data_IF_968566463062
#
_entry.id   IF_968566463062
#
_cell.length_a   1.000
_cell.length_b   1.000
_cell.length_c   1.000
_cell.angle_alpha   90.00
_cell.angle_beta   90.00
_cell.angle_gamma   90.00
#
_symmetry.space_group_name_H-M   'P 1'
#
loop_
_entity.id
_entity.type
_entity.pdbx_description
1 polymer ?
#
# COMPACT_ATOMS: atom_id res chain seq x y z
N UNK A 1 -59.88 32.38 8.72
CA UNK A 1 -58.84 32.51 7.69
C UNK A 1 -57.98 33.74 7.73
N UNK A 2 -56.47 33.39 7.89
CA UNK A 2 -55.70 33.79 7.57
C UNK A 2 -54.14 33.14 7.96
N UNK A 3 -53.02 32.77 7.18
CA UNK A 3 -52.24 31.72 7.03
C UNK A 3 -50.96 32.07 8.34
N UNK A 4 -50.68 31.25 8.80
CA UNK A 4 -49.39 30.82 9.43
C UNK A 4 -48.45 31.04 7.76
N UNK A 5 -47.75 32.15 7.92
CA UNK A 5 -46.23 31.95 7.07
C UNK A 5 -44.93 31.46 8.09
N UNK A 6 -45.08 30.06 7.69
CA UNK A 6 -43.96 29.33 8.50
C UNK A 6 -42.97 29.77 7.50
N UNK A 7 -41.66 30.42 7.21
CA UNK A 7 -40.49 30.70 6.37
C UNK A 7 -39.58 29.25 6.53
N UNK A 8 -39.68 28.36 5.97
CA UNK A 8 -38.88 27.61 6.12
C UNK A 8 -37.61 27.87 5.53
N UNK A 9 -36.43 28.63 6.14
CA UNK A 9 -35.26 28.65 5.43
C UNK A 9 -35.03 27.16 5.27
N UNK A 10 -34.62 26.83 3.87
CA UNK A 10 -33.81 26.30 3.64
C UNK A 10 -32.48 26.73 3.24
N UNK A 11 -31.96 25.81 4.49
CA UNK A 11 -30.22 26.41 4.19
C UNK A 11 -29.78 25.18 3.79
N UNK A 12 -29.84 25.35 2.16
CA UNK A 12 -28.50 24.58 1.32
C UNK A 12 -27.32 24.73 1.63
N UNK A 13 -26.99 24.05 2.74
CA UNK A 13 -25.24 23.70 2.81
C UNK A 13 -24.79 22.95 1.74
N UNK A 14 -24.46 24.22 0.37
CA UNK A 14 -23.73 23.48 -0.84
C UNK A 14 -22.28 23.44 0.11
N UNK A 15 -21.95 22.43 0.15
CA UNK A 15 -20.78 22.04 0.87
C UNK A 15 -20.22 21.29 -0.57
N UNK A 16 -19.29 21.85 -1.12
CA UNK A 16 -18.57 21.47 -2.02
C UNK A 16 -18.26 20.21 -2.09
N UNK A 17 -18.62 19.70 -3.08
CA UNK A 17 -18.60 17.65 -2.61
C UNK A 17 -17.16 17.92 -3.54
N UNK A 18 -16.66 17.34 -2.43
CA UNK A 18 -15.28 16.85 -3.23
C UNK A 18 -14.60 15.60 -3.66
N UNK A 19 -15.35 15.15 -3.83
CA UNK A 19 -15.54 13.66 -4.96
C UNK A 19 -16.50 13.99 -5.85
N UNK A 20 -16.13 14.70 -6.65
CA UNK A 20 -17.57 14.43 -8.31
C UNK A 20 -15.95 15.09 -9.83
N UNK A 21 -16.23 14.44 -10.51
CA UNK A 21 -15.71 14.67 -11.88
C UNK A 21 -16.31 15.86 -12.49
N UNK A 22 -15.79 17.10 -12.10
CA UNK A 22 -16.37 18.36 -13.28
C UNK A 22 -15.73 18.29 -14.51
N UNK A 23 -16.89 18.17 -15.55
CA UNK A 23 -16.56 18.03 -16.82
C UNK A 23 -16.38 19.50 -17.38
N UNK A 24 -16.59 20.73 -16.57
CA UNK A 24 -16.54 21.74 -16.79
C UNK A 24 -15.47 22.43 -16.68
N UNK A 25 -14.42 21.96 -15.87
CA UNK A 25 -12.97 22.61 -15.60
C UNK A 25 -11.96 21.57 -16.04
N UNK A 26 -12.25 20.16 -16.03
CA UNK A 26 -11.63 18.76 -16.34
C UNK A 26 -11.26 18.41 -15.22
N UNK A 27 -11.70 18.44 -13.97
CA UNK A 27 -11.29 18.51 -12.40
C UNK A 27 -11.98 17.09 -11.92
N UNK A 28 -11.12 16.40 -11.12
CA UNK A 28 -11.44 14.94 -10.44
C UNK A 28 -11.10 15.39 -8.90
N UNK A 29 -11.90 15.74 -7.83
CA UNK A 29 -11.75 15.29 -6.42
C UNK A 29 -11.66 13.86 -5.96
N UNK A 30 -10.87 13.37 -5.30
CA UNK A 30 -11.07 11.65 -5.03
C UNK A 30 -11.40 11.56 -3.14
N UNK A 31 -12.49 11.46 -3.02
CA UNK A 31 -13.06 11.30 -1.99
C UNK A 31 -13.79 10.07 -1.35
N UNK A 32 -13.73 9.55 -0.28
CA UNK A 32 -14.92 8.40 -0.07
C UNK A 32 -16.04 8.85 0.27
N UNK A 33 -17.49 8.69 -0.49
CA UNK A 33 -18.43 9.15 -0.28
C UNK A 33 -18.87 7.61 0.40
N UNK A 34 -18.57 7.26 0.99
CA UNK A 34 -19.43 5.35 1.75
C UNK A 34 -20.17 5.69 3.14
N UNK A 35 -21.18 4.65 2.40
CA UNK A 35 -22.42 4.93 3.99
C UNK A 35 -21.99 3.82 4.89
N UNK A 36 -22.60 4.08 6.18
CA UNK A 36 -22.56 2.65 7.27
C UNK A 36 -22.85 1.57 6.63
N UNK A 37 -21.90 0.22 6.84
CA UNK A 37 -22.10 -1.00 6.20
C UNK A 37 -22.18 -1.01 4.59
N UNK A 38 -21.67 0.04 4.05
CA UNK A 38 -21.17 -0.45 2.87
C UNK A 38 -20.23 -1.40 2.78
N UNK A 39 -20.01 -2.05 1.66
CA UNK A 39 -18.75 -3.00 1.52
C UNK A 39 -18.79 -3.12 0.21
N UNK A 40 -17.50 -3.75 -0.17
CA UNK A 40 -16.76 -4.09 -1.42
C UNK A 40 -15.88 -5.50 -0.68
N UNK A 41 -15.70 -6.00 -2.12
CA UNK A 41 -15.23 -7.12 -2.24
C UNK A 41 -13.78 -6.63 -3.45
N UNK A 42 -12.18 -7.37 -3.04
CA UNK A 42 -11.40 -7.08 -3.75
C UNK A 42 -10.44 -8.40 -3.86
N UNK A 43 -10.03 -8.55 -5.01
CA UNK A 43 -8.94 -9.06 -5.53
C UNK A 43 -7.40 -8.75 -5.44
N UNK A 44 -6.82 -8.97 -4.66
CA UNK A 44 -5.32 -8.56 -4.75
C UNK A 44 -4.34 -9.78 -5.46
N UNK A 45 -3.53 -9.55 -6.09
CA UNK A 45 -2.62 -10.02 -6.44
C UNK A 45 -0.97 -9.73 -6.72
N UNK A 46 -0.23 -10.17 -6.49
CA UNK A 46 1.00 -9.96 -6.04
C UNK A 46 1.88 -11.10 -6.91
N UNK A 47 2.96 -10.64 -7.92
CA UNK A 47 3.84 -10.79 -8.60
C UNK A 47 4.97 -10.08 -8.29
N UNK A 48 6.31 -11.18 -8.42
CA UNK A 48 7.22 -10.78 -8.20
C UNK A 48 8.53 -12.07 -9.39
N UNK A 49 9.30 -10.72 -10.27
CA UNK A 49 9.82 -11.46 -10.98
C UNK A 49 11.24 -10.86 -11.01
N UNK A 50 12.71 -11.47 -11.46
CA UNK A 50 13.68 -10.88 -11.25
C UNK A 50 14.46 -11.16 -13.01
N UNK A 51 15.19 -9.85 -13.47
CA UNK A 51 15.44 -10.07 -14.72
C UNK A 51 17.15 -10.04 -14.62
N UNK A 52 17.45 -11.06 -14.94
CA UNK A 52 19.29 -11.18 -15.16
C UNK A 52 19.40 -10.98 -16.57
N UNK A 53 20.19 -9.54 -16.55
CA UNK A 53 20.66 -9.31 -18.46
C UNK A 53 19.68 -9.38 -18.94
N UNK A 54 18.92 -10.23 -19.62
CA UNK A 54 18.06 -10.34 -20.89
C UNK A 54 17.23 -11.67 -20.25
N UNK A 55 17.04 -12.51 -19.32
CA UNK A 55 16.35 -13.52 -18.82
C UNK A 55 15.24 -13.22 -17.95
N UNK A 56 14.36 -13.10 -17.57
CA UNK A 56 13.47 -13.48 -16.63
C UNK A 56 13.22 -14.91 -15.83
N UNK A 57 13.29 -14.68 -14.51
CA UNK A 57 13.02 -15.75 -13.66
C UNK A 57 11.74 -15.24 -12.92
N UNK A 58 10.24 -16.13 -13.19
CA UNK A 58 9.71 -15.67 -12.01
C UNK A 58 9.76 -16.30 -11.14
N UNK A 59 9.21 -15.74 -9.53
CA UNK A 59 9.83 -15.96 -8.44
C UNK A 59 8.80 -15.66 -7.43
N UNK A 60 7.86 -15.54 -7.44
CA UNK A 60 6.68 -15.38 -6.75
C UNK A 60 5.23 -14.88 -6.88
N UNK A 61 4.16 -15.73 -6.81
CA UNK A 61 2.51 -15.26 -6.91
C UNK A 61 2.07 -15.61 -5.84
N UNK A 62 1.81 -14.51 -5.34
CA UNK A 62 0.34 -14.63 -4.17
C UNK A 62 -0.84 -14.02 -4.80
N UNK A 63 -1.99 -14.49 -4.35
CA UNK A 63 -3.12 -13.76 -4.75
C UNK A 63 -4.44 -13.48 -3.46
N UNK A 64 -4.92 -12.87 -3.22
CA UNK A 64 -5.98 -13.19 -2.09
C UNK A 64 -7.28 -12.63 -2.23
N UNK A 65 -8.07 -12.47 -1.27
CA UNK A 65 -9.55 -11.70 -1.26
C UNK A 65 -9.44 -10.73 -0.28
N UNK A 66 -10.04 -9.37 -0.05
CA UNK A 66 -10.55 -8.57 0.65
C UNK A 66 -11.57 -7.84 0.90
N UNK A 67 -12.04 -8.15 1.84
CA UNK A 67 -13.83 -7.67 2.19
C UNK A 67 -13.17 -6.17 2.92
N UNK A 68 -13.90 -5.04 2.43
CA UNK A 68 -13.51 -3.31 2.94
C UNK A 68 -14.71 -3.38 3.36
N UNK A 69 -15.32 -3.01 4.35
CA UNK A 69 -16.26 -2.51 5.05
C UNK A 69 -16.45 -1.54 5.64
N UNK A 70 -17.02 -0.22 5.38
CA UNK A 70 -17.28 1.05 6.58
C UNK A 70 -18.29 0.34 7.76
N UNK A 71 -17.16 0.47 8.85
CA UNK A 71 -18.00 -0.10 10.26
C UNK A 71 -18.03 1.48 11.31
N UNK A 72 -17.77 2.40 10.82
CA UNK A 72 -17.89 3.90 11.35
C UNK A 72 -18.23 4.82 10.56
N UNK A 73 -19.06 5.83 10.19
CA UNK A 73 -19.14 6.92 9.48
C UNK A 73 -19.65 8.15 9.70
N UNK A 74 -18.79 8.72 10.08
CA UNK A 74 -18.97 10.25 10.99
C UNK A 74 -18.52 11.83 9.61
N UNK A 75 -19.32 12.68 10.50
CA UNK A 75 -19.03 13.81 9.18
C UNK A 75 -17.54 13.99 9.38
N UNK A 76 -16.44 13.53 10.22
CA UNK A 76 -15.00 13.93 10.09
C UNK A 76 -14.51 12.80 9.90
N UNK A 77 -14.60 11.17 9.49
CA UNK A 77 -13.81 10.29 9.62
C UNK A 77 -14.74 8.94 9.07
N UNK A 78 -14.34 8.21 9.11
CA UNK A 78 -14.45 6.94 8.79
C UNK A 78 -13.48 5.93 9.61
N UNK A 79 -13.99 4.80 9.71
CA UNK A 79 -13.78 3.41 10.45
C UNK A 79 -13.77 2.29 9.59
N UNK A 80 -12.71 1.58 9.08
CA UNK A 80 -12.94 0.77 7.75
C UNK A 80 -12.22 -1.01 8.18
N UNK A 81 -12.92 -1.85 8.05
CA UNK A 81 -12.30 -3.36 7.98
C UNK A 81 -11.86 -3.69 7.08
N UNK A 82 -10.69 -4.01 6.63
CA UNK A 82 -10.34 -4.96 5.68
C UNK A 82 -9.79 -5.81 5.96
N UNK A 83 -10.92 -7.17 5.85
CA UNK A 83 -10.85 -8.48 6.25
C UNK A 83 -10.46 -9.01 4.27
N UNK A 84 -9.40 -10.00 4.98
CA UNK A 84 -8.62 -10.80 4.44
C UNK A 84 -8.60 -12.35 4.61
N UNK A 85 -8.77 -12.87 3.37
CA UNK A 85 -9.24 -13.93 3.29
C UNK A 85 -8.62 -14.91 1.60
N UNK A 86 -8.93 -16.31 1.27
CA UNK A 86 -8.75 -16.98 0.38
C UNK A 86 -7.31 -16.32 -0.42
N UNK A 87 -6.27 -16.88 0.25
CA UNK A 87 -4.75 -16.95 0.01
C UNK A 87 -4.38 -17.98 -0.83
N UNK A 88 -4.16 -17.69 -1.92
CA UNK A 88 -3.27 -18.71 -2.83
C UNK A 88 -1.90 -18.48 -3.41
N UNK A 89 -1.18 -18.92 -3.58
CA UNK A 89 0.11 -19.08 -3.80
C UNK A 89 0.98 -20.47 -5.12
N UNK A 90 1.83 -20.01 -5.65
CA UNK A 90 2.35 -20.97 -6.54
C UNK A 90 3.67 -21.50 -5.86
N UNK A 91 3.83 -21.27 -5.11
CA UNK A 91 5.10 -22.36 -4.75
C UNK A 91 4.31 -23.36 -3.37
N UNK A 92 5.62 -24.15 -3.55
CA UNK A 92 5.55 -25.58 -2.90
C UNK A 92 6.30 -25.46 -1.73
N UNK A 93 6.97 -24.39 -1.16
CA UNK A 93 7.98 -24.45 0.18
C UNK A 93 6.30 -24.32 1.26
N UNK A 94 6.85 -25.36 2.66
CA UNK A 94 5.98 -25.59 3.04
C UNK A 94 6.14 -24.53 4.39
N UNK A 95 7.28 -23.71 4.20
CA UNK A 95 6.91 -22.74 5.43
C UNK A 95 6.19 -21.38 4.98
N UNK A 96 6.59 -21.32 3.38
CA UNK A 96 5.29 -20.49 2.71
C UNK A 96 3.76 -20.35 3.23
N UNK A 97 3.24 -21.60 2.53
CA UNK A 97 2.57 -22.46 3.05
C UNK A 97 1.64 -22.51 4.32
N UNK A 98 2.51 -22.60 5.49
CA UNK A 98 1.87 -22.43 6.42
C UNK A 98 1.93 -21.11 6.84
N UNK A 99 2.82 -20.05 6.72
CA UNK A 99 2.67 -18.42 6.98
C UNK A 99 1.29 -18.50 6.21
N UNK A 100 0.55 -18.44 5.16
CA UNK A 100 -0.36 -17.93 4.47
C UNK A 100 -1.48 -18.78 5.29
N UNK A 101 -1.28 -20.06 5.81
CA UNK A 101 -2.65 -20.86 6.26
C UNK A 101 -2.59 -20.02 7.80
N UNK A 102 -1.65 -19.39 8.47
CA UNK A 102 -1.69 -18.52 9.95
C UNK A 102 -2.61 -17.17 9.22
N UNK A 103 -2.31 -16.86 8.07
CA UNK A 103 -2.60 -15.49 7.73
C UNK A 103 -3.98 -15.03 7.43
N UNK A 104 -5.12 -16.46 7.53
CA UNK A 104 -6.29 -16.02 6.70
C UNK A 104 -7.16 -15.62 7.76
N UNK A 105 -8.33 -15.33 7.30
CA UNK A 105 -9.12 -15.08 8.10
C UNK A 105 -8.42 -13.37 9.10
N UNK A 106 -7.86 -12.64 8.41
CA UNK A 106 -7.27 -11.76 9.41
C UNK A 106 -7.85 -10.40 9.10
N UNK A 107 -7.59 -9.41 10.14
CA UNK A 107 -8.53 -7.73 10.19
C UNK A 107 -7.57 -7.00 10.47
N UNK A 108 -7.64 -6.06 9.15
CA UNK A 108 -6.88 -4.49 9.70
C UNK A 108 -8.13 -3.44 9.66
N UNK A 109 -7.91 -2.75 10.74
CA UNK A 109 -9.06 -1.19 10.86
C UNK A 109 -8.42 -0.61 10.62
N UNK A 110 -9.21 0.23 9.72
CA UNK A 110 -7.92 1.81 9.94
C UNK A 110 -8.60 3.06 10.20
N UNK A 111 -8.23 4.00 10.49
CA UNK A 111 -8.71 5.35 10.42
C UNK A 111 -8.56 6.41 9.57
N UNK A 112 -9.17 7.05 8.81
CA UNK A 112 -9.42 7.88 7.99
C UNK A 112 -9.95 9.33 8.32
N UNK A 113 -9.41 10.17 7.78
CA UNK A 113 -10.30 11.53 8.01
C UNK A 113 -10.98 11.61 6.72
N UNK A 114 -12.43 12.43 6.84
CA UNK A 114 -13.47 12.84 5.78
C UNK A 114 -12.45 12.99 4.03
N UNK A 115 -11.16 13.18 3.94
CA UNK A 115 -10.67 13.10 2.53
C UNK A 115 -10.46 11.82 2.49
N UNK A 116 -9.84 10.83 2.76
CA UNK A 116 -9.39 9.51 2.85
C UNK A 116 -7.84 9.39 3.28
N UNK A 117 -7.39 10.29 3.70
CA UNK A 117 -6.25 10.43 4.79
C UNK A 117 -6.14 9.63 5.74
N UNK A 118 -5.32 8.67 5.72
CA UNK A 118 -4.95 7.59 6.75
C UNK A 118 -4.66 8.18 7.91
N UNK A 119 -5.38 8.09 9.09
CA UNK A 119 -4.78 8.83 10.36
C UNK A 119 -4.15 7.49 11.13
N UNK A 120 -4.56 6.72 11.26
CA UNK A 120 -4.37 5.39 11.74
C UNK A 120 -4.30 4.17 11.84
N UNK A 121 -3.74 2.91 11.80
CA UNK A 121 -4.23 1.73 12.21
C UNK A 121 -4.50 1.12 13.54
N UNK A 122 -5.88 1.03 13.95
CA UNK A 122 -6.89 0.95 15.07
C UNK A 122 -6.60 0.37 15.97
N UNK A 123 -6.57 -1.51 15.12
CA UNK A 123 -5.89 -2.78 15.81
C UNK A 123 -4.47 -3.15 15.46
N UNK A 124 -3.65 -2.25 15.65
CA UNK A 124 -2.30 -2.86 15.64
C UNK A 124 -1.92 -3.67 16.50
N UNK A 125 -2.07 -3.56 17.64
CA UNK A 125 -1.93 -4.57 18.88
C UNK A 125 -1.93 -6.07 18.45
N UNK A 126 -3.50 -6.03 18.35
CA UNK A 126 -4.42 -7.18 18.11
C UNK A 126 -3.51 -7.44 16.04
N UNK A 127 -3.39 -7.04 15.97
CA UNK A 127 -2.44 -7.24 14.48
C UNK A 127 -0.70 -8.29 14.92
N UNK A 128 -0.19 -7.19 15.67
CA UNK A 128 1.15 -7.78 16.32
C UNK A 128 0.65 -8.95 17.10
N UNK A 129 -0.24 -8.97 17.92
CA UNK A 129 -0.14 -10.12 18.82
C UNK A 129 -0.72 -11.45 18.24
N UNK A 130 -0.72 -11.57 17.24
CA UNK A 130 -2.02 -12.50 16.15
C UNK A 130 -0.71 -12.81 15.71
N UNK A 131 -0.09 -12.10 15.15
CA UNK A 131 1.30 -12.24 14.50
C UNK A 131 2.59 -12.82 15.11
N UNK A 132 2.66 -12.61 16.35
CA UNK A 132 3.56 -12.90 17.57
C UNK A 132 2.94 -14.50 17.53
N UNK A 133 1.92 -14.58 17.79
CA UNK A 133 1.42 -16.38 18.54
C UNK A 133 1.76 -16.93 16.95
N UNK A 134 1.49 -16.57 15.97
CA UNK A 134 1.77 -17.22 14.61
C UNK A 134 3.20 -17.73 14.89
N UNK A 135 3.80 -17.05 14.96
CA UNK A 135 5.19 -17.17 14.18
C UNK A 135 6.24 -17.56 15.77
N UNK A 136 5.12 -17.44 16.70
CA UNK A 136 5.68 -18.47 17.55
C UNK A 136 5.52 -19.80 17.47
N UNK A 137 4.74 -20.26 16.97
CA UNK A 137 3.98 -21.84 16.86
C UNK A 137 5.15 -21.78 15.50
N UNK A 138 5.39 -21.48 14.67
CA UNK A 138 6.13 -22.08 13.22
C UNK A 138 7.36 -21.77 13.94
N UNK A 139 8.16 -21.52 15.08
CA UNK A 139 9.59 -21.22 15.66
C UNK A 139 9.64 -23.03 15.62
N UNK A 140 8.58 -23.14 16.72
CA UNK A 140 8.63 -24.39 17.32
C UNK A 140 9.00 -25.65 16.09
N UNK A 141 7.60 -25.38 15.52
CA UNK A 141 7.58 -26.53 13.99
C UNK A 141 8.67 -26.75 13.43
N UNK A 142 9.56 -25.55 13.14
CA UNK A 142 10.25 -25.75 12.10
C UNK A 142 12.46 -25.09 12.95
N UNK A 143 12.13 -25.73 14.34
CA UNK A 143 13.49 -25.33 14.86
C UNK A 143 14.71 -26.32 14.21
N UNK A 144 14.19 -27.13 13.97
CA UNK A 144 15.50 -27.48 13.29
C UNK A 144 15.66 -27.32 12.07
N UNK A 145 15.19 -26.41 11.22
CA UNK A 145 15.52 -25.74 10.25
C UNK A 145 16.93 -24.61 10.65
N UNK A 146 17.99 -24.35 9.96
CA UNK A 146 18.87 -23.51 9.90
C UNK A 146 18.10 -21.81 10.05
N UNK A 147 18.59 -20.76 11.04
CA UNK A 147 18.57 -19.59 10.70
C UNK A 147 16.84 -19.06 10.57
N UNK A 148 16.34 -20.11 11.35
CA UNK A 148 14.61 -19.64 10.98
C UNK A 148 13.87 -18.99 12.16
N UNK A 149 14.95 -18.91 13.34
CA UNK A 149 14.48 -17.93 14.97
C UNK A 149 14.80 -16.82 14.27
N UNK A 150 15.96 -16.17 13.08
CA UNK A 150 15.99 -15.52 12.66
C UNK A 150 15.42 -14.89 12.04
N UNK A 151 15.01 -15.36 11.04
CA UNK A 151 13.49 -15.12 9.84
C UNK A 151 12.54 -14.42 10.39
N UNK A 152 12.29 -15.70 11.49
CA UNK A 152 10.60 -15.10 12.22
C UNK A 152 11.23 -13.35 12.59
N UNK A 153 12.20 -13.33 13.46
CA UNK A 153 12.35 -12.15 14.32
C UNK A 153 12.52 -11.07 13.26
N UNK A 154 12.80 -11.29 12.28
CA UNK A 154 12.44 -10.48 10.95
C UNK A 154 11.56 -10.08 10.65
N UNK A 155 10.08 -11.17 10.43
CA UNK A 155 9.11 -10.67 10.50
C UNK A 155 8.36 -10.10 11.09
N UNK A 156 8.91 -10.27 12.73
CA UNK A 156 7.74 -9.96 13.79
C UNK A 156 8.32 -9.01 14.31
N UNK A 157 9.57 -8.05 13.63
CA UNK A 157 10.25 -6.61 13.89
C UNK A 157 9.30 -5.51 12.74
N UNK A 158 8.94 -6.38 11.93
CA UNK A 158 7.43 -5.18 10.89
C UNK A 158 6.62 -4.97 11.59
N UNK A 159 6.39 -5.75 12.34
CA UNK A 159 5.01 -5.67 13.39
C UNK A 159 4.82 -5.15 14.85
N UNK A 160 6.07 -4.57 15.05
CA UNK A 160 6.59 -4.64 16.59
C UNK A 160 6.08 -3.09 16.99
N UNK A 161 6.13 -2.13 16.43
CA UNK A 161 5.49 -0.75 16.63
C UNK A 161 4.35 -0.69 15.51
N UNK A 162 3.20 0.66 16.10
CA UNK A 162 2.28 1.26 15.25
C UNK A 162 2.97 1.52 13.48
N UNK A 163 3.93 2.54 14.25
CA UNK A 163 4.89 2.93 12.89
C UNK A 163 5.00 1.94 11.61
N UNK A 164 5.73 0.75 12.69
CA UNK A 164 6.23 -0.17 11.77
C UNK A 164 5.02 -1.15 10.51
N UNK A 165 4.02 -1.30 11.21
CA UNK A 165 2.74 -1.92 10.46
C UNK A 165 2.41 -0.63 9.49
N UNK A 166 2.03 0.27 9.73
CA UNK A 166 1.74 1.42 9.07
C UNK A 166 2.37 1.85 7.98
N UNK A 167 3.87 1.77 7.83
CA UNK A 167 4.63 2.25 7.16
C UNK A 167 4.79 0.33 6.24
N UNK A 168 4.91 -0.48 6.42
CA UNK A 168 5.10 -1.52 5.43
C UNK A 168 4.41 -2.84 5.38
N UNK A 169 3.45 -2.82 6.30
CA UNK A 169 2.54 -3.96 6.45
C UNK A 169 0.83 -3.95 6.10
N UNK A 170 0.95 -2.72 5.34
CA UNK A 170 -0.81 -2.47 4.81
C UNK A 170 -0.30 -1.98 3.62
N UNK A 171 0.55 -2.44 2.79
CA UNK A 171 0.94 -1.77 1.22
C UNK A 171 -0.25 -2.14 0.11
N UNK A 172 -1.19 -2.41 0.54
CA UNK A 172 -2.24 -2.75 -0.56
C UNK A 172 -3.57 -1.64 0.02
N UNK A 173 -3.87 -1.19 1.46
CA UNK A 173 -4.31 -0.48 1.82
C UNK A 173 -3.74 0.69 1.38
N UNK A 174 -2.34 1.30 1.53
CA UNK A 174 -1.77 2.61 1.38
C UNK A 174 -2.00 2.75 -0.48
N UNK A 175 -1.96 1.70 -1.16
CA UNK A 175 -2.13 1.88 -2.52
C UNK A 175 -3.55 2.14 -2.72
N UNK A 176 -4.62 1.32 -2.55
CA UNK A 176 -5.66 1.91 -2.10
C UNK A 176 -6.20 3.56 -1.98
N UNK A 177 -5.16 4.21 -1.07
CA UNK A 177 -5.61 5.78 -0.80
C UNK A 177 -4.37 6.46 -1.22
N UNK A 178 -3.74 6.09 -2.09
CA UNK A 178 -2.46 6.97 -2.41
C UNK A 178 -3.19 8.46 -3.49
N UNK A 179 -4.73 8.19 -3.89
CA UNK A 179 -4.88 9.14 -4.58
C UNK A 179 -6.34 10.45 -3.69
N UNK A 180 -6.69 9.56 -2.74
CA UNK A 180 -7.63 10.19 -1.64
C UNK A 180 -6.87 11.60 -0.99
N UNK A 181 -8.07 12.08 -0.71
CA UNK A 181 -8.17 13.35 -0.39
C UNK A 181 -7.37 14.51 -1.34
N UNK A 182 -6.99 13.99 -2.81
CA UNK A 182 -6.16 14.78 -3.92
C UNK A 182 -7.32 15.91 -4.69
N UNK A 183 -7.68 17.05 -5.17
CA UNK A 183 -8.34 17.33 -6.59
C UNK A 183 -7.44 17.67 -7.65
N UNK A 184 -7.37 16.99 -8.37
CA UNK A 184 -6.96 16.78 -9.63
C UNK A 184 -7.11 17.73 -10.70
N UNK A 185 -6.10 17.99 -11.86
CA UNK A 185 -6.76 18.48 -12.98
C UNK A 185 -5.89 17.89 -14.54
N UNK A 186 -6.53 17.47 -15.14
CA UNK A 186 -6.56 16.93 -16.33
C UNK A 186 -5.50 18.01 -17.04
N UNK A 187 -4.55 17.29 -17.48
CA UNK A 187 -2.76 18.06 -18.24
C UNK A 187 -2.16 18.75 -16.94
N UNK A 188 -2.24 18.74 -15.79
CA UNK A 188 -1.61 19.10 -14.91
C UNK A 188 -0.79 18.00 -13.81
N UNK A 189 0.24 18.39 -13.69
CA UNK A 189 0.95 17.35 -12.92
C UNK A 189 1.55 17.80 -11.76
N UNK A 190 1.21 17.05 -10.66
CA UNK A 190 1.81 17.80 -9.03
C UNK A 190 3.07 16.71 -8.86
N UNK A 191 4.19 17.74 -8.16
CA UNK A 191 5.43 17.03 -8.33
C UNK A 191 5.38 17.64 -6.63
N UNK A 192 6.21 16.52 -6.37
CA UNK A 192 6.50 16.58 -4.28
C UNK A 192 7.78 16.35 -3.95
N UNK A 193 8.40 16.44 -3.10
CA UNK A 193 9.13 15.61 -2.56
C UNK A 193 8.61 15.12 -1.23
N UNK A 194 8.99 13.82 -1.05
CA UNK A 194 8.71 13.20 0.04
C UNK A 194 9.72 12.08 0.84
N UNK A 195 9.24 12.28 2.22
CA UNK A 195 10.06 11.37 2.66
C UNK A 195 9.62 9.61 3.17
N UNK A 196 9.99 9.02 2.57
CA UNK A 196 9.49 7.18 2.56
C UNK A 196 10.74 6.62 4.05
N UNK A 197 9.84 6.06 4.45
CA UNK A 197 10.61 5.33 5.83
C UNK A 197 11.32 4.06 5.36
N UNK A 198 12.85 4.08 6.00
CA UNK A 198 13.69 3.27 5.66
C UNK A 198 13.90 1.77 6.16
N UNK A 199 13.42 0.56 5.27
CA UNK A 199 12.89 -0.87 6.02
C UNK A 199 14.23 -1.44 6.69
N UNK A 200 14.94 -0.53 6.59
CA UNK A 200 16.53 -1.56 6.62
C UNK A 200 17.04 -0.63 8.53
N UNK A 201 15.84 0.41 8.54
CA UNK A 201 16.68 1.16 9.48
C UNK A 201 17.52 2.52 9.68
N UNK A 202 17.24 3.49 9.97
CA UNK A 202 17.82 4.78 10.33
C UNK A 202 16.77 5.77 9.46
N UNK A 203 17.62 6.96 9.42
CA UNK A 203 16.67 8.15 8.33
C UNK A 203 15.89 7.55 7.41
N UNK A 204 14.65 8.39 7.48
CA UNK A 204 13.67 8.11 6.39
C UNK A 204 14.49 8.34 4.78
N UNK A 205 14.30 8.02 3.49
CA UNK A 205 14.70 8.51 2.15
C UNK A 205 13.83 9.54 1.77
N UNK A 206 14.48 10.32 1.13
CA UNK A 206 14.17 11.69 0.18
C UNK A 206 13.36 10.77 -1.15
N UNK A 207 12.52 11.38 -1.78
CA UNK A 207 11.66 10.41 -2.84
C UNK A 207 10.82 11.81 -3.68
N UNK A 208 11.17 11.96 -4.91
CA UNK A 208 10.38 12.05 -5.82
C UNK A 208 9.35 11.92 -6.59
N UNK A 209 8.38 12.48 -6.17
CA UNK A 209 6.74 12.12 -6.85
C UNK A 209 5.91 12.79 -7.49
N UNK A 210 5.86 12.26 -8.55
CA UNK A 210 4.82 13.20 -9.99
C UNK A 210 3.15 12.40 -10.01
N UNK A 211 2.50 13.11 -9.19
CA UNK A 211 0.98 12.61 -9.63
C UNK A 211 0.15 13.43 -10.76
N UNK A 212 -0.64 12.59 -11.99
CA UNK A 212 -1.56 13.20 -12.78
C UNK A 212 -2.74 12.51 -13.25
N UNK A 213 -3.64 13.48 -13.24
CA UNK A 213 -5.02 12.78 -13.99
C UNK A 213 -4.65 12.48 -15.22
N UNK A 214 -4.64 11.15 -15.81
CA UNK A 214 -4.45 10.84 -17.05
C UNK A 214 -5.61 10.66 -17.83
N UNK A 215 -6.81 10.35 -17.18
CA UNK A 215 -8.45 10.18 -17.98
C UNK A 215 -9.12 10.63 -17.03
N UNK A 216 -10.13 11.45 -17.67
CA UNK A 216 -12.06 11.16 -16.95
C UNK A 216 -12.60 10.25 -18.30
N UNK A 217 -13.76 9.59 -17.66
CA UNK A 217 -14.62 8.85 -17.72
C UNK A 217 -15.87 9.08 -17.50
N UNK A 218 -16.61 10.31 -18.05
CA UNK A 218 -18.12 10.63 -17.60
C UNK A 218 -19.34 9.95 -17.79
N UNK A 219 -18.83 8.76 -18.74
CA UNK A 219 -19.80 7.92 -19.14
C UNK A 219 -19.92 6.41 -18.01
N UNK A 220 -18.66 6.23 -17.49
CA UNK A 220 -18.57 5.22 -16.69
C UNK A 220 -18.60 6.07 -15.37
N UNK A 221 -18.40 6.95 -14.83
CA UNK A 221 -18.23 7.64 -13.92
C UNK A 221 -17.01 7.70 -13.32
N UNK A 222 -16.20 7.27 -13.99
CA UNK A 222 -14.64 6.94 -13.16
C UNK A 222 -13.41 7.97 -13.51
N UNK A 223 -12.31 7.58 -12.92
CA UNK A 223 -11.15 8.38 -13.60
C UNK A 223 -10.02 7.82 -13.55
N UNK A 224 -9.16 8.02 -14.43
CA UNK A 224 -7.49 7.40 -14.71
C UNK A 224 -6.63 8.23 -13.98
N UNK A 225 -6.00 7.85 -12.71
CA UNK A 225 -4.87 8.47 -11.91
C UNK A 225 -3.43 7.51 -12.00
N UNK A 226 -2.61 8.80 -12.35
CA UNK A 226 -1.23 7.88 -12.17
C UNK A 226 -0.34 8.72 -11.48
N UNK A 227 0.62 8.12 -10.72
CA UNK A 227 2.31 8.16 -10.08
C UNK A 227 3.16 7.54 -10.29
N UNK A 228 4.19 8.37 -10.33
CA UNK A 228 5.51 8.02 -9.98
C UNK A 228 6.47 8.35 -8.85
N UNK A 229 7.07 7.41 -8.82
CA UNK A 229 7.88 7.95 -7.60
C UNK A 229 9.37 6.98 -7.33
N UNK A 230 10.61 7.53 -7.04
CA UNK A 230 11.84 7.89 -7.20
C UNK A 230 12.58 7.77 -6.13
N UNK A 231 13.00 6.82 -5.32
CA UNK A 231 13.79 6.92 -4.40
C UNK A 231 15.02 7.59 -4.03
N UNK A 232 15.92 8.37 -3.46
CA UNK A 232 17.37 9.18 -3.80
C UNK A 232 18.12 7.58 -3.78
N UNK A 233 18.82 7.31 -4.99
CA UNK A 233 19.61 6.08 -5.14
C UNK A 233 20.48 6.46 -4.61
N UNK A 234 21.71 7.48 -3.92
CA UNK A 234 22.72 7.50 -2.89
C UNK A 234 22.16 6.71 -1.85
N UNK A 235 21.19 7.39 -0.87
CA UNK A 235 20.48 7.24 0.30
C UNK A 235 20.20 5.62 0.17
N UNK A 236 19.22 5.38 -0.16
CA UNK A 236 19.14 3.81 -0.50
C UNK A 236 20.49 2.94 -0.94
N UNK A 237 21.36 3.27 -1.72
CA UNK A 237 22.61 2.53 -1.45
C UNK A 237 22.91 2.36 -0.66
N UNK A 238 23.52 3.41 0.40
CA UNK A 238 24.22 3.75 1.52
C UNK A 238 23.62 2.77 2.64
N UNK A 239 22.36 2.86 2.54
CA UNK A 239 21.37 1.69 3.67
C UNK A 239 21.74 0.76 3.28
N UNK A 240 21.41 0.00 2.35
CA UNK A 240 22.00 -1.19 1.70
C UNK A 240 23.16 -1.89 2.02
N UNK A 241 24.12 -0.69 1.68
CA UNK A 241 25.52 -1.39 1.70
C UNK A 241 26.14 -1.41 3.06
N UNK A 242 25.13 -0.63 4.24
CA UNK A 242 25.42 -0.68 5.56
C UNK A 242 24.41 -1.97 6.20
N UNK A 243 23.37 -2.24 5.90
CA UNK A 243 22.45 -3.31 6.52
C UNK A 243 23.49 -4.86 6.05
N UNK A 244 23.79 -4.60 4.63
CA UNK A 244 24.38 -6.11 3.98
C UNK A 244 25.51 -6.19 4.96
N UNK A 245 26.34 -5.60 5.24
CA UNK A 245 27.44 -4.99 6.39
C UNK A 245 27.11 -5.25 7.53
N UNK A 246 25.61 -5.10 8.42
CA UNK A 246 25.50 -5.69 9.94
C UNK A 246 24.89 -6.72 9.68
N UNK A 247 24.47 -7.39 8.58
CA UNK A 247 23.27 -9.00 8.78
C UNK A 247 23.80 -9.98 8.57
N UNK A 248 24.88 -9.90 7.66
CA UNK A 248 26.36 -10.70 7.22
C UNK A 248 27.32 -10.95 8.17
N UNK A 249 27.12 -11.87 9.04
CA UNK A 249 28.15 -12.25 9.79
C UNK A 249 29.38 -13.13 8.95
N UNK A 250 29.27 -12.45 7.06
CA UNK A 250 29.87 -13.19 6.05
C UNK A 250 31.45 -11.94 6.52
N UNK A 251 32.70 -12.20 6.84
CA UNK A 251 33.46 -11.56 7.05
C UNK A 251 33.43 -10.54 6.25
N UNK A 252 34.13 -9.11 6.26
CA UNK A 252 34.57 -7.73 6.01
C UNK A 252 35.07 -8.09 4.39
N UNK A 253 35.78 -9.30 4.06
CA UNK A 253 36.13 -9.82 3.09
C UNK A 253 35.41 -9.93 1.85
N UNK A 254 34.16 -10.12 1.56
CA UNK A 254 33.05 -10.38 0.33
C UNK A 254 32.47 -9.02 -0.10
N UNK A 255 32.11 -8.01 0.98
CA UNK A 255 31.10 -7.24 0.57
C UNK A 255 31.96 -6.21 -0.94
N UNK A 256 33.42 -5.79 0.00
CA UNK A 256 34.33 -5.10 -0.87
C UNK A 256 34.16 -3.81 -0.35
N UNK A 257 34.43 -2.66 -0.81
CA UNK A 257 34.36 -1.34 -0.46
C UNK A 257 33.28 -0.56 -1.15
N UNK A 258 32.64 0.17 -0.06
CA UNK A 258 31.44 0.80 -0.38
C UNK A 258 31.06 1.61 -2.00
N UNK A 259 32.80 2.17 -2.92
CA UNK A 259 33.17 2.61 -3.74
C UNK A 259 33.03 2.14 -4.81
N UNK A 260 33.48 0.15 -4.53
CA UNK A 260 32.48 -0.72 -5.75
C UNK A 260 31.44 -1.17 -5.28
N UNK A 261 30.63 -0.82 -4.95
CA UNK A 261 29.09 -0.97 -4.27
C UNK A 261 28.27 -0.52 -5.67
N UNK A 262 27.21 -1.02 -6.43
CA UNK A 262 26.86 -0.51 -7.73
C UNK A 262 25.70 0.28 -7.04
N UNK A 263 25.36 1.39 -7.65
CA UNK A 263 24.14 2.16 -7.51
C UNK A 263 22.33 0.80 -7.40
N UNK A 264 22.22 1.13 -6.77
CA UNK A 264 20.71 0.64 -6.67
C UNK A 264 20.05 2.26 -7.17
N UNK A 265 18.73 1.75 -7.85
CA UNK A 265 17.81 2.76 -7.82
C UNK A 265 16.14 1.70 -7.64
N UNK A 266 15.75 2.67 -7.45
CA UNK A 266 13.87 2.17 -6.58
C UNK A 266 13.12 3.05 -7.24
N UNK A 267 12.23 2.42 -8.43
CA UNK A 267 11.15 3.58 -8.91
C UNK A 267 9.53 2.38 -8.96
N UNK A 268 9.11 2.92 -8.53
CA UNK A 268 7.54 3.07 -8.41
C UNK A 268 6.62 3.77 -9.19
N UNK A 269 5.68 2.67 -9.93
CA UNK A 269 4.97 3.27 -10.94
C UNK A 269 3.23 3.10 -10.20
N UNK A 270 2.30 3.58 -10.22
CA UNK A 270 1.00 3.29 -9.86
C UNK A 270 0.04 3.99 -10.35
N UNK A 271 -0.76 3.23 -10.97
CA UNK A 271 -2.02 3.95 -11.93
C UNK A 271 -3.03 3.28 -11.55
N UNK A 272 -3.82 3.73 -11.25
CA UNK A 272 -5.52 3.33 -10.43
C UNK A 272 -6.78 4.52 -11.26
N UNK A 273 -7.30 3.40 -11.97
CA UNK A 273 -9.05 3.50 -11.93
C UNK A 273 -9.80 3.94 -10.76
N UNK A 274 -10.30 4.87 -10.56
CA UNK A 274 -11.44 5.04 -9.49
C UNK A 274 -12.78 5.91 -9.97
N UNK A 275 -13.68 5.52 -9.06
CA UNK A 275 -15.25 5.71 -9.40
C UNK A 275 -15.44 7.02 -8.74
N UNK A 276 -16.57 7.56 -8.88
CA UNK A 276 -16.86 8.56 -8.64
C UNK A 276 -16.76 9.04 -6.63
N UNK A 277 -17.45 7.68 -6.27
CA UNK A 277 -17.71 7.54 -4.88
C UNK A 277 -16.87 7.29 -4.46
N UNK A 278 -15.54 6.96 -5.00
CA UNK A 278 -13.93 6.86 -3.94
C UNK A 278 -13.79 5.87 -3.91
N UNK A 279 -14.52 4.36 -4.77
CA UNK A 279 -13.99 3.22 -4.70
C UNK A 279 -13.48 3.13 -5.78
N UNK A 280 -12.03 2.00 -5.27
CA UNK A 280 -10.94 2.12 -6.42
C UNK A 280 -11.64 0.72 -7.03
N UNK A 281 -11.63 0.84 -8.88
CA UNK A 281 -11.96 -0.26 -9.84
C UNK A 281 -11.01 -1.13 -10.00
N UNK A 282 -9.67 -0.87 -9.99
CA UNK A 282 -8.48 -1.33 -10.59
C UNK A 282 -7.42 -0.34 -9.73
N UNK A 283 -6.24 -1.08 -9.74
CA UNK A 283 -5.47 -0.38 -9.49
C UNK A 283 -3.62 -1.23 -9.46
N UNK A 284 -2.83 -0.53 -10.10
CA UNK A 284 -1.84 -2.12 -10.44
C UNK A 284 -0.38 -0.73 -9.68
N UNK A 285 0.50 -1.46 -8.80
CA UNK A 285 1.58 -0.28 -8.19
C UNK A 285 2.55 -1.35 -9.22
N UNK A 286 3.44 -1.03 -9.76
CA UNK A 286 4.47 -1.78 -10.50
C UNK A 286 6.05 -0.68 -9.53
N UNK A 287 6.88 -1.75 -8.95
CA UNK A 287 7.76 -1.33 -8.06
C UNK A 287 9.44 -1.91 -8.65
N UNK A 288 10.07 -1.16 -9.24
CA UNK A 288 11.34 -2.08 -9.76
C UNK A 288 12.62 -1.73 -9.14
N UNK A 289 13.38 -2.31 -8.58
CA UNK A 289 14.27 -2.60 -8.31
C UNK A 289 15.62 -2.99 -8.55
N UNK A 290 16.65 -1.91 -9.19
CA UNK A 290 17.71 -2.34 -10.16
C UNK A 290 19.21 -2.14 -9.55
N UNK A 291 19.42 -3.18 -9.68
CA UNK A 291 21.30 -3.06 -9.33
C UNK A 291 22.16 -3.75 -9.96
N UNK A 292 23.09 -2.87 -10.88
CA UNK A 292 24.18 -3.42 -12.15
C UNK A 292 22.53 -3.92 -13.37
N UNK A 293 22.96 -4.93 -13.85
CA UNK A 293 22.42 -5.87 -15.17
C UNK A 293 21.45 -6.71 -13.70
N UNK A 294 21.32 -6.84 -12.87
CA UNK A 294 19.87 -7.13 -12.16
C UNK A 294 18.86 -6.38 -11.57
N UNK A 295 17.45 -6.61 -12.49
CA UNK A 295 15.69 -5.80 -11.91
C UNK A 295 15.33 -6.94 -11.18
N UNK A 296 15.09 -6.62 -9.92
CA UNK A 296 13.66 -7.05 -9.68
C UNK A 296 12.43 -6.48 -9.73
N UNK A 297 10.72 -6.84 -9.88
CA UNK A 297 9.89 -6.58 -10.46
C UNK A 297 8.94 -6.76 -9.50
N UNK A 298 8.47 -5.68 -8.55
CA UNK A 298 6.92 -6.08 -7.61
C UNK A 298 5.47 -5.49 -8.22
N UNK A 299 5.11 -6.59 -8.50
CA UNK A 299 3.73 -6.29 -9.36
C UNK A 299 2.49 -6.01 -8.13
N UNK A 300 1.27 -5.41 -7.31
CA UNK A 300 0.66 -5.57 -6.87
C UNK A 300 -0.70 -4.60 -7.94
N UNK A 301 -1.89 -5.58 -7.80
CA UNK A 301 -2.32 -5.75 -8.80
C UNK A 301 -3.99 -5.18 -7.24
N UNK A 302 -4.88 -4.11 -7.61
CA UNK A 302 -6.10 -4.51 -6.92
C UNK A 302 -7.04 -4.50 -7.82
N UNK A 303 -8.57 -5.65 -7.78
CA UNK A 303 -9.28 -5.26 -8.76
C UNK A 303 -10.60 -6.23 -7.87
N UNK A 304 -11.60 -5.10 -8.64
CA UNK A 304 -13.06 -5.02 -7.89
C UNK A 304 -13.53 -6.54 -8.07
N UNK A 305 -14.50 -6.99 -7.14
CA UNK A 305 -14.70 -8.28 -7.62
C UNK A 305 -16.17 -8.02 -7.84
#
# INVERSE_FOLDING_TARGET
>A
MKKLLIISILVFISSSIFSQINMADSTVGIVGFWNLNEKQSYTITREKYEIINVDTTFTGYFKYAVDITIIDSTATSYIIEWYYRDFETNTDDLLVQKIIEISENFKVIIKTDELGGIIEVVNWEEIRDSIFAATSLLKEEFKEVPNIEETFNKIENNYLTKENIESASIRDILQFYYFHGGLYKLNDVLEAQIQLPNLYGGKPFDADVSIWLDQINAEDYNSILRMTQSINSEQLTDATYLYLKNVNSLADSTLGDRTDFAPLHNDTWTVSQIHESGWLLYSVETKETSMDNTINVENMIIEIQ
#
